data_IF_027365035116
#
_entry.id   IF_027365035116
#
_cell.length_a   1.000
_cell.length_b   1.000
_cell.length_c   1.000
_cell.angle_alpha   90.00
_cell.angle_beta   90.00
_cell.angle_gamma   90.00
#
_symmetry.space_group_name_H-M   'P 1'
#
loop_
_entity.id
_entity.type
_entity.pdbx_description
1 polymer ?
#
# COMPACT_ATOMS: atom_id res chain seq x y z
N UNK A 1 14.38 -30.67 8.39
CA UNK A 1 14.27 -31.61 8.36
C UNK A 1 14.16 -31.90 6.83
N UNK A 2 14.68 -33.24 6.00
CA UNK A 2 13.80 -33.59 5.23
C UNK A 2 13.15 -34.87 4.78
N UNK A 3 12.01 -34.67 4.07
CA UNK A 3 11.39 -35.79 4.48
C UNK A 3 10.45 -36.02 3.05
N UNK A 4 10.12 -37.47 2.67
CA UNK A 4 9.43 -37.75 1.22
C UNK A 4 7.87 -37.81 2.31
N UNK A 5 6.69 -37.46 1.17
CA UNK A 5 5.43 -37.94 1.75
C UNK A 5 4.75 -37.59 0.75
N UNK A 6 3.59 -38.35 0.62
CA UNK A 6 2.66 -38.98 -0.54
C UNK A 6 1.51 -37.63 -0.53
N UNK A 7 1.20 -37.01 -1.30
CA UNK A 7 0.05 -36.81 -1.84
C UNK A 7 -0.76 -36.81 -2.44
N UNK A 8 -2.25 -36.94 -2.07
CA UNK A 8 -2.96 -36.70 -3.18
C UNK A 8 -3.10 -36.05 -3.77
N UNK A 9 -4.09 -36.17 -5.23
CA UNK A 9 -3.70 -35.47 -7.01
C UNK A 9 -4.43 -34.02 -6.41
N UNK A 10 -5.51 -34.34 -5.68
CA UNK A 10 -6.54 -32.71 -5.56
C UNK A 10 -5.42 -31.87 -4.48
N UNK A 11 -5.08 -31.92 -3.20
CA UNK A 11 -3.55 -31.30 -2.01
C UNK A 11 -2.35 -31.10 -3.35
N UNK A 12 -1.83 -31.94 -4.43
CA UNK A 12 -0.69 -31.44 -4.91
C UNK A 12 -1.48 -30.50 -5.97
N UNK A 13 -2.47 -30.41 -6.61
CA UNK A 13 -2.84 -29.61 -8.04
C UNK A 13 -3.61 -28.26 -6.95
N UNK A 14 -3.76 -28.16 -5.21
CA UNK A 14 -3.94 -27.11 -4.58
C UNK A 14 -3.03 -26.55 -4.56
N UNK A 15 -2.51 -26.82 -3.98
CA UNK A 15 -0.44 -26.72 -3.14
C UNK A 15 0.44 -25.87 -4.92
N UNK A 16 0.28 -26.07 -5.44
CA UNK A 16 0.54 -26.35 -7.27
C UNK A 16 -0.06 -24.26 -7.54
N UNK A 17 -1.38 -24.53 -7.62
CA UNK A 17 -1.87 -23.00 -7.57
C UNK A 17 -1.56 -22.48 -6.22
N UNK A 18 -1.61 -22.11 -5.37
CA UNK A 18 -0.91 -21.52 -4.03
C UNK A 18 0.22 -21.31 -5.03
N UNK A 19 1.29 -21.96 -5.34
CA UNK A 19 2.61 -21.62 -5.43
C UNK A 19 2.69 -20.35 -6.32
N UNK A 20 1.89 -21.03 -7.43
CA UNK A 20 1.84 -19.08 -8.24
C UNK A 20 0.88 -18.43 -7.95
N UNK A 21 0.20 -18.67 -7.10
CA UNK A 21 -0.60 -16.85 -6.65
C UNK A 21 -0.06 -16.00 -5.64
N UNK A 22 0.91 -17.24 -4.74
CA UNK A 22 1.90 -16.33 -3.74
C UNK A 22 2.86 -16.30 -3.77
N UNK A 23 3.86 -16.59 -5.27
CA UNK A 23 4.95 -16.61 -5.96
C UNK A 23 6.12 -16.67 -5.26
N UNK A 24 5.36 -17.90 -4.25
CA UNK A 24 6.18 -18.59 -3.25
C UNK A 24 7.30 -20.55 -4.24
N UNK A 25 8.34 -20.58 -3.17
CA UNK A 25 8.42 -21.97 -3.67
C UNK A 25 7.53 -22.98 -3.24
N UNK A 26 7.90 -24.18 -3.66
CA UNK A 26 6.73 -25.26 -3.04
C UNK A 26 6.94 -25.45 -1.90
N UNK A 27 8.39 -25.63 -1.14
CA UNK A 27 9.03 -25.73 -0.14
C UNK A 27 8.56 -24.67 1.15
N UNK A 28 8.69 -23.53 0.39
CA UNK A 28 7.69 -22.62 1.36
C UNK A 28 6.11 -22.60 1.64
N UNK A 29 5.44 -23.39 0.43
CA UNK A 29 4.33 -23.40 0.52
C UNK A 29 3.64 -24.42 1.32
N UNK A 30 4.04 -25.88 1.27
CA UNK A 30 4.07 -26.50 1.80
C UNK A 30 4.21 -26.49 3.36
N UNK A 31 5.51 -26.16 3.69
CA UNK A 31 5.58 -25.74 5.37
C UNK A 31 4.65 -24.55 5.68
N UNK A 32 4.21 -23.89 5.54
CA UNK A 32 3.01 -22.69 5.43
C UNK A 32 1.72 -23.16 5.51
N UNK A 33 1.65 -23.69 4.31
CA UNK A 33 0.28 -24.70 4.49
C UNK A 33 0.42 -25.51 5.91
N UNK A 34 1.44 -26.48 6.00
CA UNK A 34 1.41 -27.74 7.19
C UNK A 34 1.51 -26.80 8.53
N UNK A 35 2.50 -25.34 8.77
CA UNK A 35 1.94 -24.75 10.00
C UNK A 35 0.93 -24.23 10.06
N UNK A 36 0.17 -23.63 8.76
CA UNK A 36 -1.24 -23.12 9.68
C UNK A 36 -2.52 -24.35 9.66
N UNK A 37 -1.90 -25.49 9.19
CA UNK A 37 -2.81 -26.12 9.90
C UNK A 37 -2.48 -27.24 10.80
N UNK A 38 -1.38 -27.30 11.15
CA UNK A 38 -0.93 -27.69 12.51
C UNK A 38 -1.59 -26.63 14.23
N UNK A 39 -1.32 -25.44 13.76
CA UNK A 39 -1.89 -24.14 14.29
C UNK A 39 -0.25 -23.74 14.72
N UNK A 40 0.99 -24.24 14.26
CA UNK A 40 2.08 -23.81 14.50
C UNK A 40 2.82 -22.43 14.27
N UNK A 41 1.45 -21.86 13.37
CA UNK A 41 1.85 -20.26 13.29
C UNK A 41 1.44 -19.35 14.84
N UNK A 42 2.68 -19.08 15.18
CA UNK A 42 2.76 -18.24 16.30
C UNK A 42 1.66 -16.77 15.56
N UNK A 43 0.76 -16.82 16.42
CA UNK A 43 -0.19 -15.87 16.24
C UNK A 43 0.48 -14.57 15.61
N UNK A 44 -0.30 -14.07 14.09
CA UNK A 44 1.06 -13.37 13.51
C UNK A 44 0.83 -11.92 14.36
N UNK A 45 2.06 -11.74 14.67
CA UNK A 45 2.20 -10.46 15.68
C UNK A 45 0.99 -9.47 15.88
N UNK A 46 0.25 -9.27 16.68
CA UNK A 46 -0.90 -8.46 16.43
C UNK A 46 -0.32 -7.51 15.94
N UNK A 47 -0.69 -6.95 14.49
CA UNK A 47 -0.32 -5.50 13.76
C UNK A 47 -0.95 -4.69 14.64
N UNK A 48 -0.14 -3.96 15.57
CA UNK A 48 -0.11 -2.90 16.09
C UNK A 48 -1.24 -2.01 15.54
N UNK A 49 -2.37 -1.66 15.87
CA UNK A 49 -3.62 -0.82 15.51
C UNK A 49 -2.91 0.32 14.52
N UNK A 50 -3.52 0.15 13.79
CA UNK A 50 -3.24 1.28 12.41
C UNK A 50 -3.10 2.66 12.75
N UNK A 51 -1.72 3.62 13.03
CA UNK A 51 -1.96 4.86 13.25
C UNK A 51 -1.22 5.87 12.14
N UNK A 52 -2.46 6.65 11.73
CA UNK A 52 -1.91 7.65 10.75
C UNK A 52 -1.24 8.95 11.31
N UNK A 53 -0.25 9.02 10.96
CA UNK A 53 0.75 10.20 11.22
C UNK A 53 0.38 11.23 10.29
N UNK A 54 0.05 11.96 10.73
CA UNK A 54 -0.20 13.33 9.69
C UNK A 54 0.96 14.24 10.06
N UNK A 55 1.11 14.74 8.64
CA UNK A 55 2.29 15.70 7.92
C UNK A 55 2.14 16.72 8.03
N UNK A 56 2.49 17.80 8.66
CA UNK A 56 2.77 19.47 8.75
C UNK A 56 2.42 19.85 7.44
N UNK A 57 1.90 19.92 6.64
CA UNK A 57 1.81 20.41 5.24
C UNK A 57 1.66 21.66 4.90
N UNK A 58 1.50 22.54 6.10
CA UNK A 58 2.34 23.66 5.71
C UNK A 58 0.96 24.92 4.92
N UNK A 59 -0.13 24.16 4.82
CA UNK A 59 -1.07 24.67 3.91
C UNK A 59 -1.54 26.81 4.65
N UNK A 60 -1.87 27.20 3.51
CA UNK A 60 -2.75 28.41 3.75
C UNK A 60 -3.75 28.96 3.36
N UNK A 61 -4.71 28.98 4.56
CA UNK A 61 -6.03 28.68 4.38
C UNK A 61 -6.68 29.83 3.25
N UNK A 62 -7.65 29.25 2.45
CA UNK A 62 -8.20 29.92 1.45
C UNK A 62 -7.54 29.55 0.25
N UNK A 63 -6.41 28.89 -0.09
CA UNK A 63 -5.14 28.44 -0.79
C UNK A 63 -6.13 26.46 -1.14
N UNK A 64 -6.38 26.72 -2.32
CA UNK A 64 -6.40 24.94 -2.47
C UNK A 64 -4.89 24.42 -3.30
N UNK A 65 -4.27 23.79 -2.63
CA UNK A 65 -2.74 23.25 -3.12
C UNK A 65 -3.29 22.79 -4.34
N UNK A 66 -4.09 22.10 -4.92
CA UNK A 66 -4.35 21.72 -6.02
C UNK A 66 -5.31 22.60 -6.92
N UNK A 67 -5.49 23.67 -6.75
CA UNK A 67 -5.36 24.75 -7.66
C UNK A 67 -4.75 25.89 -7.38
N UNK A 68 -3.57 25.85 -7.59
CA UNK A 68 -2.69 26.76 -8.07
C UNK A 68 -2.36 28.22 -9.03
N UNK A 69 -2.87 26.98 -10.57
CA UNK A 69 -3.57 28.23 -11.32
C UNK A 69 -4.33 29.36 -11.72
N UNK A 70 -5.51 29.25 -10.52
CA UNK A 70 -6.34 30.32 -9.95
C UNK A 70 -5.39 31.68 -9.10
N UNK A 71 -4.75 31.12 -8.33
CA UNK A 71 -4.13 32.08 -7.55
C UNK A 71 -2.82 32.73 -8.20
N UNK A 72 -2.53 32.04 -9.29
CA UNK A 72 -1.77 32.63 -10.54
C UNK A 72 -2.43 33.93 -11.61
N UNK A 73 -3.62 33.15 -11.64
CA UNK A 73 -4.25 33.93 -12.63
C UNK A 73 -4.71 35.67 -11.40
N UNK A 74 -5.37 35.18 -10.55
CA UNK A 74 -5.69 36.31 -9.43
C UNK A 74 -4.05 37.71 -9.03
N UNK A 75 -3.20 36.56 -9.13
CA UNK A 75 -1.91 37.70 -8.86
C UNK A 75 -1.22 38.66 -10.20
N UNK A 76 -2.20 37.58 -11.15
CA UNK A 76 -1.88 38.27 -13.15
C UNK A 76 -2.53 39.84 -13.26
N UNK A 77 -3.68 39.45 -12.37
CA UNK A 77 -5.15 40.66 -12.54
C UNK A 77 -4.80 41.66 -11.81
N UNK A 78 -4.15 41.31 -10.66
CA UNK A 78 -3.99 42.34 -9.87
C UNK A 78 -2.24 42.99 -10.06
N UNK A 79 -1.92 42.54 -10.77
CA UNK A 79 -0.37 43.32 -11.56
C UNK A 79 -1.07 44.64 -12.60
N UNK A 80 -1.36 43.87 -13.83
CA UNK A 80 -2.80 44.54 -14.52
C UNK A 80 -3.32 45.60 -14.27
N UNK A 81 -4.53 45.26 -13.15
CA UNK A 81 -4.81 47.14 -12.23
C UNK A 81 -3.76 47.49 -12.07
N UNK A 82 -2.76 47.49 -11.41
CA UNK A 82 -1.48 48.06 -10.26
C UNK A 82 -0.99 48.89 -11.67
N UNK A 83 -0.45 48.34 -12.79
CA UNK A 83 -0.40 48.68 -14.29
C UNK A 83 -0.99 49.95 -14.80
N UNK A 84 -2.19 49.48 -14.84
CA UNK A 84 -2.86 50.47 -15.43
C UNK A 84 -3.20 51.79 -14.58
N UNK A 85 -2.76 51.37 -13.11
CA UNK A 85 -3.82 52.89 -12.31
C UNK A 85 -2.26 53.44 -12.04
N UNK A 86 -1.24 53.45 -12.71
CA UNK A 86 -0.01 53.94 -12.69
C UNK A 86 0.54 54.94 -14.06
N UNK A 87 -0.91 54.82 -14.72
CA UNK A 87 -0.57 54.98 -16.10
C UNK A 87 -1.58 56.30 -15.75
#
# INVERSE_FOLDING_TARGET
MRTTLTLDADVARSLTALVRRRKMTFKQTVNDALRTGLGLQTARRPRGRFVVKAHAGGFKAGLDPYKLNHLTTELEDEATLRAMARR
#
